data_IF_923653219672
#
_entry.id   IF_923653219672
#
_cell.length_a   1.000
_cell.length_b   1.000
_cell.length_c   1.000
_cell.angle_alpha   90.00
_cell.angle_beta   90.00
_cell.angle_gamma   90.00
#
_symmetry.space_group_name_H-M   'P 1'
#
loop_
_entity.id
_entity.type
_entity.pdbx_description
1 polymer ?
#
# COMPACT_ATOMS: atom_id res chain seq x y z
N UNK A 1 11.98 16.85 18.79
CA UNK A 1 12.11 15.66 17.90
C UNK A 1 10.83 14.64 17.64
N UNK A 2 10.78 14.80 16.71
CA UNK A 2 9.12 14.00 16.46
C UNK A 2 9.30 12.43 17.29
N UNK A 3 8.15 11.65 17.59
CA UNK A 3 8.40 10.82 18.38
C UNK A 3 8.64 9.53 17.18
N UNK A 4 8.92 8.27 17.34
CA UNK A 4 8.68 7.21 16.13
C UNK A 4 7.27 6.99 15.83
N UNK A 5 6.54 6.61 16.98
CA UNK A 5 4.93 6.05 16.31
C UNK A 5 4.25 7.68 15.49
N UNK A 6 4.26 9.14 16.04
CA UNK A 6 4.13 10.07 14.67
C UNK A 6 4.91 9.89 13.75
N UNK A 7 5.85 9.46 13.32
CA UNK A 7 6.32 9.17 12.07
C UNK A 7 6.13 8.08 11.32
N UNK A 8 5.92 6.78 12.09
CA UNK A 8 5.20 5.36 11.42
C UNK A 8 3.59 6.18 10.84
N UNK A 9 2.82 6.95 11.36
CA UNK A 9 1.95 7.25 11.38
C UNK A 9 1.45 8.25 10.48
N UNK A 10 2.54 8.78 10.00
CA UNK A 10 2.28 9.96 9.02
C UNK A 10 2.94 8.90 7.21
N UNK A 11 3.66 8.15 7.82
CA UNK A 11 3.77 6.72 6.36
C UNK A 11 2.87 6.15 6.53
N UNK A 12 2.09 5.66 7.28
CA UNK A 12 0.52 5.34 7.16
C UNK A 12 -0.21 5.77 6.27
N UNK A 13 -0.36 7.41 7.10
CA UNK A 13 -1.06 7.95 6.25
C UNK A 13 -0.85 8.20 4.64
N UNK A 14 0.23 8.25 4.52
CA UNK A 14 1.06 8.94 2.80
C UNK A 14 0.42 7.73 1.83
N UNK A 15 0.74 6.06 2.61
CA UNK A 15 0.53 4.95 1.96
C UNK A 15 -1.28 4.99 1.64
N UNK A 16 -1.91 5.46 2.37
CA UNK A 16 -3.42 5.32 2.16
C UNK A 16 -3.54 5.91 1.11
N UNK A 17 -3.16 7.31 0.84
CA UNK A 17 -3.30 8.35 0.07
C UNK A 17 -3.19 8.04 -0.92
N UNK A 18 -1.92 7.30 -1.18
CA UNK A 18 -1.59 6.51 -2.51
C UNK A 18 -2.16 5.68 -3.10
N UNK A 19 -2.12 4.86 -2.68
CA UNK A 19 -3.18 3.41 -2.67
C UNK A 19 -4.48 3.59 -3.51
N UNK A 20 -5.03 5.12 -2.09
CA UNK A 20 -6.61 5.43 -3.12
C UNK A 20 -6.43 6.00 -3.93
N UNK A 21 -5.34 6.96 -4.47
CA UNK A 21 -5.22 7.52 -5.66
C UNK A 21 -5.33 6.91 -6.61
N UNK A 22 -4.09 5.18 -6.46
CA UNK A 22 -4.27 4.11 -7.34
C UNK A 22 -5.60 3.55 -7.86
N UNK A 23 -6.45 3.47 -6.61
CA UNK A 23 -7.77 2.55 -6.28
C UNK A 23 -8.36 3.60 -7.82
N UNK A 24 -8.51 4.96 -7.70
CA UNK A 24 -9.34 6.31 -8.08
C UNK A 24 -8.88 5.98 -9.23
N UNK A 25 -8.16 5.78 -10.18
CA UNK A 25 -7.55 5.57 -11.31
C UNK A 25 -6.85 7.61 -11.48
N UNK A 26 -6.34 7.81 -11.02
CA UNK A 26 -5.50 9.00 -10.56
C UNK A 26 -4.71 8.49 -12.30
N UNK A 27 -4.37 10.20 -12.59
CA UNK A 27 -3.53 10.48 -13.41
C UNK A 27 -2.06 9.92 -12.82
N UNK A 28 -1.16 9.31 -14.13
CA UNK A 28 0.36 8.69 -13.50
C UNK A 28 1.43 10.03 -13.32
N UNK A 29 0.95 11.10 -13.34
CA UNK A 29 2.31 12.27 -12.93
C UNK A 29 1.78 12.46 -11.33
N UNK A 30 0.35 12.13 -10.97
CA UNK A 30 -0.01 11.90 -9.58
C UNK A 30 0.06 11.01 -8.82
N UNK A 31 0.21 9.97 -9.21
CA UNK A 31 1.27 8.39 -8.78
C UNK A 31 1.87 8.36 -8.75
N UNK A 32 3.05 9.13 -9.81
CA UNK A 32 4.51 8.96 -10.03
C UNK A 32 5.16 9.50 -8.48
N UNK A 33 4.25 10.77 -8.35
CA UNK A 33 4.62 12.11 -7.20
C UNK A 33 3.96 11.11 -5.97
N UNK A 34 3.21 10.85 -5.66
CA UNK A 34 2.99 9.84 -4.49
C UNK A 34 3.61 8.88 -3.55
N UNK A 35 4.14 8.28 -4.75
CA UNK A 35 5.17 6.72 -5.17
C UNK A 35 6.56 7.49 -4.57
N UNK A 36 6.91 8.36 -5.02
CA UNK A 36 8.47 9.25 -4.99
C UNK A 36 8.61 9.64 -3.73
N UNK A 37 7.20 10.56 -2.80
CA UNK A 37 7.70 10.69 -1.41
C UNK A 37 7.15 9.80 -0.69
N UNK A 38 6.21 8.70 -0.73
CA UNK A 38 6.43 7.48 0.15
C UNK A 38 7.88 6.59 0.09
N UNK A 39 8.23 6.54 -1.07
CA UNK A 39 9.75 5.98 -0.93
C UNK A 39 10.82 6.96 -0.42
N UNK A 40 11.15 7.87 -0.56
CA UNK A 40 11.85 9.19 -0.15
C UNK A 40 11.73 9.18 1.64
N UNK A 41 10.19 8.91 2.16
CA UNK A 41 10.16 9.40 3.22
C UNK A 41 10.50 7.84 4.31
N UNK A 42 10.17 6.80 2.94
CA UNK A 42 11.08 5.07 3.85
C UNK A 42 11.96 5.07 4.05
N UNK A 43 12.91 6.47 3.51
CA UNK A 43 14.34 6.17 2.78
C UNK A 43 14.95 6.46 4.01
N UNK A 44 14.53 7.55 3.95
CA UNK A 44 14.89 8.69 5.47
C UNK A 44 15.07 7.95 6.71
N UNK A 45 13.46 7.58 7.28
CA UNK A 45 13.21 6.28 8.16
C UNK A 45 14.25 5.50 8.23
N UNK A 46 15.01 4.71 7.38
CA UNK A 46 16.05 3.95 6.87
C UNK A 46 17.37 4.18 7.58
N UNK A 47 17.61 5.54 6.92
CA UNK A 47 19.09 5.97 7.29
C UNK A 47 19.00 6.72 8.34
N UNK A 48 18.04 7.54 8.81
CA UNK A 48 17.91 7.83 10.23
C UNK A 48 17.68 6.63 11.45
N UNK A 49 17.80 5.55 11.37
CA UNK A 49 17.42 4.52 12.10
C UNK A 49 16.35 4.35 12.80
N UNK A 50 15.53 5.29 12.50
CA UNK A 50 14.23 4.94 13.18
C UNK A 50 13.15 4.03 12.73
N UNK A 51 13.38 3.39 11.80
CA UNK A 51 12.18 2.14 11.43
C UNK A 51 13.50 1.53 11.04
N UNK A 52 13.09 -0.24 10.99
CA UNK A 52 13.68 -0.98 10.14
C UNK A 52 13.52 -1.54 9.05
N UNK A 53 13.86 -2.41 8.23
CA UNK A 53 13.45 -2.54 6.83
C UNK A 53 12.15 -3.88 7.61
N UNK A 54 12.07 -4.63 8.30
CA UNK A 54 11.32 -5.47 8.65
C UNK A 54 10.25 -4.83 8.97
N UNK A 55 9.77 -3.65 9.53
CA UNK A 55 8.72 -2.73 10.32
C UNK A 55 8.39 -1.98 8.85
N UNK A 56 9.00 -1.69 8.06
CA UNK A 56 8.89 -0.75 6.67
C UNK A 56 7.84 -1.74 6.34
N UNK A 57 8.20 -2.95 5.54
CA UNK A 57 7.74 -4.27 4.88
C UNK A 57 6.49 -4.65 5.41
N UNK A 58 6.34 -4.53 6.90
CA UNK A 58 5.17 -5.18 7.58
C UNK A 58 4.19 -4.00 7.29
N UNK A 59 4.03 -2.81 7.75
CA UNK A 59 3.55 -1.38 7.41
C UNK A 59 2.99 -1.47 6.14
N UNK A 60 3.71 -1.38 4.96
CA UNK A 60 3.57 -1.54 3.62
C UNK A 60 2.47 -2.69 3.74
N UNK A 61 2.73 -3.87 3.66
CA UNK A 61 1.40 -5.09 3.81
C UNK A 61 0.72 -4.68 4.25
N UNK A 62 0.48 -4.00 5.59
CA UNK A 62 -0.64 -4.15 6.27
C UNK A 62 -1.56 -3.12 5.43
N UNK A 63 -0.63 -2.06 4.93
CA UNK A 63 -1.58 -1.23 4.38
C UNK A 63 -2.06 -1.60 3.01
N UNK A 64 -1.57 -2.11 2.09
CA UNK A 64 -2.11 -3.11 1.10
C UNK A 64 -3.12 -3.81 0.95
N UNK A 65 -3.13 -4.91 2.22
CA UNK A 65 -3.98 -5.52 2.49
C UNK A 65 -4.80 -5.19 2.79
N UNK A 66 -5.17 -3.82 3.68
CA UNK A 66 -6.59 -2.90 3.85
C UNK A 66 -7.13 -2.18 2.57
N UNK A 67 -5.88 -1.81 2.16
CA UNK A 67 -6.86 -0.39 0.82
C UNK A 67 -7.19 -1.65 -0.44
N UNK A 68 -6.13 -2.80 -0.50
CA UNK A 68 -6.58 -3.40 -1.81
C UNK A 68 -7.14 -4.78 -1.58
N UNK A 69 -7.16 -5.30 -0.63
CA UNK A 69 -7.51 -6.63 0.07
C UNK A 69 -6.36 -7.58 -0.17
N UNK A 70 -6.61 -8.62 0.16
CA UNK A 70 -5.32 -9.85 0.16
C UNK A 70 -4.50 -9.71 -0.96
N UNK A 71 -3.28 -10.04 -0.43
CA UNK A 71 -2.41 -10.09 -2.34
C UNK A 71 -2.93 -11.55 -3.32
N UNK A 72 -4.07 -12.97 -2.63
CA UNK A 72 -4.93 -13.92 -3.23
C UNK A 72 -6.00 -13.67 -2.83
N UNK A 73 -6.77 -14.01 -3.48
CA UNK A 73 -8.03 -14.56 -3.49
C UNK A 73 -8.07 -15.66 -4.37
N UNK A 74 -9.30 -16.28 -4.11
CA UNK A 74 -10.31 -17.60 -4.47
C UNK A 74 -11.07 -17.24 -5.61
N UNK A 75 -10.65 -17.47 -6.81
CA UNK A 75 -11.17 -17.55 -7.73
C UNK A 75 -12.31 -19.18 -7.84
N UNK A 76 -13.64 -18.78 -7.68
CA UNK A 76 -14.50 -19.84 -7.94
C UNK A 76 -14.55 -19.53 -9.48
N UNK A 77 -14.05 -21.14 -10.12
CA UNK A 77 -14.44 -21.19 -11.80
C UNK A 77 -15.41 -21.93 -11.50
N UNK A 78 -16.92 -20.67 -12.06
CA UNK A 78 -18.09 -21.52 -12.77
C UNK A 78 -17.76 -22.97 -14.27
N UNK A 79 -18.20 -23.69 -13.36
CA UNK A 79 -17.85 -24.98 -14.06
C UNK A 79 -18.63 -24.30 -15.68
N UNK A 80 -18.30 -25.22 -17.02
CA UNK A 80 -18.90 -25.24 -18.16
C UNK A 80 -20.58 -25.55 -18.10
N UNK A 81 -21.15 -26.12 -17.34
CA UNK A 81 -22.48 -26.55 -16.88
C UNK A 81 -23.19 -25.52 -16.36
N UNK A 82 -22.76 -24.86 -15.33
CA UNK A 82 -23.22 -23.64 -14.80
C UNK A 82 -23.75 -22.48 -15.82
N UNK A 83 -22.72 -22.00 -16.93
CA UNK A 83 -22.25 -21.29 -17.63
C UNK A 83 -23.51 -21.40 -19.16
N UNK A 84 -23.60 -22.49 -19.23
CA UNK A 84 -24.33 -23.09 -20.09
C UNK A 84 -25.95 -23.61 -20.08
N UNK A 85 -26.28 -22.90 -18.70
CA UNK A 85 -27.69 -23.24 -17.91
C UNK A 85 -28.10 -21.74 -17.79
N UNK A 86 -27.58 -20.70 -17.96
CA UNK A 86 -28.37 -19.42 -17.72
C UNK A 86 -28.38 -19.06 -19.72
#
# INVERSE_FOLDING_TARGET
MRRKSEMLAELKQMLNEALRAQSAGASYTKLAKAQGAVDGYMRALLDSGVATKQELLEIVAAERARVNGPATREMLLETAAEIAAA
#
